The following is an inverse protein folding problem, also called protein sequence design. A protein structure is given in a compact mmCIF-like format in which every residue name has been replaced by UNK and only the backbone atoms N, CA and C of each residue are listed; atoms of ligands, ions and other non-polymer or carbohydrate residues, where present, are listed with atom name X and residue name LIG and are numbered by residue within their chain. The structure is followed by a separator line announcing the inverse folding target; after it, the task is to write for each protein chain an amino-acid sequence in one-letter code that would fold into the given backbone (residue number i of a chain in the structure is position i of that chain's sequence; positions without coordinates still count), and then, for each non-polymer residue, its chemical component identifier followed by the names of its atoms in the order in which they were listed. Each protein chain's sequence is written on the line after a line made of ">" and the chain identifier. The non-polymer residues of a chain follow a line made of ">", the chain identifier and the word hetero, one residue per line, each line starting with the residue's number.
data_IF_976240755196
#
_entry.id   IF_976240755196
#
_cell.length_a   1.000
_cell.length_b   1.000
_cell.length_c   1.000
_cell.angle_alpha   90.00
_cell.angle_beta   90.00
_cell.angle_gamma   90.00
#
_symmetry.space_group_name_H-M   'P 1'
#
loop_
_entity.id
_entity.type
_entity.pdbx_description
1 polymer ?
#
# COMPACT_ATOMS: atom_id res chain seq x y z
N UNK A 1 11.35 -25.22 59.66
CA UNK A 1 11.31 -24.95 58.37
C UNK A 1 10.55 -23.61 57.63
N UNK A 2 11.60 -22.78 56.77
CA UNK A 2 10.97 -21.88 56.46
C UNK A 2 10.83 -21.39 54.98
N UNK A 3 9.79 -21.95 54.26
CA UNK A 3 10.29 -22.52 52.43
C UNK A 3 9.87 -20.62 51.90
N UNK A 4 10.84 -19.99 51.04
CA UNK A 4 10.24 -18.74 50.95
C UNK A 4 9.83 -19.45 49.44
N UNK A 5 8.56 -18.06 48.68
CA UNK A 5 7.90 -18.64 47.33
C UNK A 5 8.16 -17.01 46.85
N UNK A 6 8.24 -17.43 45.89
CA UNK A 6 8.12 -16.05 44.74
C UNK A 6 6.35 -16.11 44.73
N UNK A 7 5.65 -14.92 44.31
CA UNK A 7 4.19 -14.77 44.25
C UNK A 7 3.82 -13.65 43.31
N UNK A 8 5.41 -12.48 43.18
CA UNK A 8 5.25 -11.45 42.37
C UNK A 8 5.30 -11.78 40.72
N UNK A 9 4.32 -11.43 40.04
CA UNK A 9 4.67 -11.56 38.55
C UNK A 9 5.78 -10.40 37.75
N UNK A 10 6.43 -10.68 36.93
CA UNK A 10 7.31 -9.99 36.15
C UNK A 10 7.11 -8.81 36.04
N UNK A 11 7.45 -7.63 35.90
CA UNK A 11 7.64 -6.50 35.38
C UNK A 11 8.09 -5.94 33.53
N UNK A 12 6.95 -5.97 33.20
CA UNK A 12 7.45 -6.38 31.48
C UNK A 12 7.34 -5.22 30.88
N UNK A 13 8.08 -4.73 29.97
CA UNK A 13 8.11 -3.57 28.64
C UNK A 13 7.58 -3.67 27.50
N UNK A 14 7.13 -3.78 27.08
CA UNK A 14 6.41 -3.67 25.52
C UNK A 14 7.27 -3.01 24.62
N UNK A 15 7.79 -3.19 23.15
CA UNK A 15 8.13 -2.00 22.60
C UNK A 15 7.04 -1.19 21.91
N UNK A 16 6.82 0.28 21.40
CA UNK A 16 6.57 1.15 21.21
C UNK A 16 5.30 0.33 19.97
N UNK A 17 4.22 0.65 19.63
CA UNK A 17 3.79 0.55 18.81
C UNK A 17 4.01 1.16 17.19
N UNK A 18 4.14 1.04 16.41
CA UNK A 18 4.69 1.09 15.31
C UNK A 18 3.93 1.24 13.90
N UNK A 19 3.84 2.49 12.85
CA UNK A 19 3.28 2.19 11.46
C UNK A 19 4.72 2.44 10.57
N UNK A 20 4.23 1.38 9.46
CA UNK A 20 5.02 0.86 8.78
C UNK A 20 4.46 1.00 7.02
N UNK A 21 5.23 1.85 6.15
CA UNK A 21 4.44 1.30 4.66
C UNK A 21 4.69 0.14 4.16
N UNK A 22 3.98 -0.43 3.71
CA UNK A 22 3.78 -1.72 2.57
C UNK A 22 5.14 -1.41 1.48
N UNK A 23 6.49 -2.47 0.87
CA UNK A 23 6.25 -3.80 1.49
C UNK A 23 7.11 -3.61 3.06
N UNK A 24 6.14 -4.30 4.34
CA UNK A 24 6.34 -4.22 5.38
C UNK A 24 7.47 -5.72 6.18
N UNK A 25 8.54 -5.32 6.82
CA UNK A 25 8.74 -6.60 7.65
C UNK A 25 8.32 -6.17 9.24
N UNK A 26 7.81 -7.54 9.48
CA UNK A 26 6.85 -6.94 10.75
C UNK A 26 7.91 -8.21 11.85
N UNK A 27 8.57 -8.88 11.54
CA UNK A 27 9.91 -9.06 12.90
C UNK A 27 10.07 -8.53 13.60
N UNK A 28 10.50 -9.44 14.74
CA UNK A 28 10.50 -8.92 15.76
C UNK A 28 12.17 -7.91 15.68
N UNK A 29 12.84 -8.59 15.13
CA UNK A 29 14.03 -7.67 14.46
C UNK A 29 14.01 -6.22 14.12
N UNK A 30 13.02 -6.44 13.72
CA UNK A 30 12.77 -4.74 12.95
C UNK A 30 11.47 -3.52 13.84
N UNK A 31 10.50 -4.29 14.43
CA UNK A 31 9.63 -4.12 15.30
C UNK A 31 9.91 -4.29 16.83
N UNK A 32 11.08 -4.78 17.19
CA UNK A 32 11.66 -4.56 18.63
C UNK A 32 10.92 -6.00 19.41
N UNK A 33 11.44 -6.00 20.68
CA UNK A 33 11.15 -7.52 21.91
C UNK A 33 11.16 -6.60 22.92
N UNK A 34 10.43 -6.95 23.64
CA UNK A 34 9.92 -6.88 24.93
C UNK A 34 10.68 -7.16 25.95
N UNK A 35 10.91 -6.52 27.23
CA UNK A 35 12.01 -6.93 28.21
C UNK A 35 11.06 -6.77 29.41
N UNK A 36 11.71 -7.74 30.52
CA UNK A 36 11.20 -8.11 31.49
C UNK A 36 12.26 -8.35 32.79
N UNK A 37 11.62 -7.68 33.80
CA UNK A 37 13.06 -7.93 35.17
C UNK A 37 11.93 -8.70 36.61
N UNK A 38 12.42 -9.40 37.24
CA UNK A 38 12.44 -10.03 38.21
C UNK A 38 12.88 -9.85 39.53
N UNK A 39 12.92 -9.50 40.72
CA UNK A 39 13.40 -9.60 41.90
C UNK A 39 13.94 -11.02 42.17
N UNK A 40 13.26 -12.05 41.77
CA UNK A 40 13.48 -13.43 42.72
C UNK A 40 14.13 -14.65 41.90
N UNK A 41 13.46 -14.14 40.64
CA UNK A 41 12.90 -15.38 39.85
C UNK A 41 14.21 -15.29 38.44
N UNK A 42 14.37 -15.77 37.41
CA UNK A 42 14.43 -16.18 35.72
C UNK A 42 13.66 -16.05 34.95
N UNK A 43 13.03 -14.67 33.76
CA UNK A 43 12.34 -14.86 32.89
C UNK A 43 12.00 -15.59 31.63
N UNK A 44 11.10 -15.68 31.20
CA UNK A 44 11.17 -16.29 29.73
C UNK A 44 10.13 -15.31 29.10
N UNK A 45 10.71 -14.88 27.98
CA UNK A 45 9.34 -14.04 27.01
C UNK A 45 9.59 -14.70 25.99
N UNK A 46 8.25 -14.61 25.57
CA UNK A 46 7.55 -15.52 24.17
C UNK A 46 6.15 -14.27 24.03
N UNK A 47 6.01 -14.33 22.51
CA UNK A 47 4.93 -13.39 21.95
C UNK A 47 3.36 -14.15 20.92
N UNK A 48 2.69 -14.04 20.95
CA UNK A 48 1.75 -14.12 19.66
C UNK A 48 0.92 -13.39 19.03
N UNK A 49 0.87 -13.35 17.72
CA UNK A 49 0.49 -12.08 17.00
C UNK A 49 -1.10 -12.27 16.39
N UNK A 50 -1.91 -11.80 16.53
CA UNK A 50 -3.33 -11.58 15.69
C UNK A 50 -3.14 -10.56 14.34
N UNK A 51 -3.71 -11.01 13.56
CA UNK A 51 -3.05 -10.38 12.39
C UNK A 51 -4.72 -9.92 11.76
N UNK A 52 -5.00 -8.73 11.38
CA UNK A 52 -6.38 -8.70 11.26
C UNK A 52 -5.73 -7.39 9.39
N UNK A 53 -6.23 -8.26 8.39
CA UNK A 53 -6.18 -7.70 6.78
C UNK A 53 -6.77 -6.35 6.67
N UNK A 54 -6.37 -5.45 5.72
CA UNK A 54 -7.03 -4.22 5.31
C UNK A 54 -6.87 -4.27 4.11
N UNK A 55 -6.61 -2.85 3.50
CA UNK A 55 -6.36 -2.90 1.64
C UNK A 55 -5.14 -3.81 1.30
N UNK A 56 -5.55 -3.99 -0.11
CA UNK A 56 -4.34 -4.94 -0.64
C UNK A 56 -3.35 -5.89 0.31
N UNK A 57 -2.20 -5.53 0.96
CA UNK A 57 -1.80 -6.21 1.58
C UNK A 57 -1.01 -5.65 2.64
N UNK A 58 -1.54 -4.50 3.16
CA UNK A 58 -1.72 -4.13 4.52
C UNK A 58 -2.83 -4.52 5.45
N UNK A 59 -2.01 -4.57 6.77
CA UNK A 59 -2.65 -4.62 7.70
C UNK A 59 -2.37 -4.78 9.11
N UNK A 60 -3.17 -4.79 10.38
CA UNK A 60 -2.64 -4.56 11.44
C UNK A 60 -1.91 -5.70 12.37
N UNK A 61 -1.39 -5.73 13.29
CA UNK A 61 -0.72 -6.80 14.17
C UNK A 61 -0.92 -6.34 15.45
N UNK A 62 -1.91 -7.34 16.18
CA UNK A 62 -1.78 -6.88 17.83
C UNK A 62 -0.70 -8.11 18.30
N UNK A 63 0.44 -7.83 18.88
CA UNK A 63 1.04 -8.51 19.68
C UNK A 63 0.93 -8.97 21.09
N UNK A 64 0.69 -9.71 21.13
CA UNK A 64 0.98 -9.45 22.96
C UNK A 64 1.97 -10.45 23.30
N UNK A 65 2.83 -9.92 24.37
CA UNK A 65 3.97 -10.24 24.47
C UNK A 65 3.62 -11.23 26.06
N UNK A 66 4.27 -12.50 26.39
CA UNK A 66 4.18 -12.77 27.56
C UNK A 66 5.09 -12.53 28.28
N UNK A 67 5.61 -12.37 29.38
CA UNK A 67 6.44 -12.49 30.73
C UNK A 67 6.49 -13.60 32.09
N UNK A 68 7.21 -14.48 31.79
CA UNK A 68 6.73 -16.06 32.72
C UNK A 68 7.85 -15.83 33.69
N UNK A 69 7.67 -15.86 35.37
CA UNK A 69 9.20 -16.34 35.90
C UNK A 69 9.27 -17.86 36.20
N UNK A 70 10.16 -18.14 36.76
CA UNK A 70 10.52 -19.40 36.94
C UNK A 70 9.37 -20.31 37.94
N UNK A 71 8.42 -19.45 38.81
CA UNK A 71 7.90 -20.05 39.49
C UNK A 71 6.24 -20.33 39.11
N UNK A 72 6.17 -19.17 37.90
CA UNK A 72 4.70 -19.52 37.15
C UNK A 72 3.80 -18.49 37.30
N UNK A 73 4.32 -17.06 37.82
CA UNK A 73 3.81 -15.47 37.91
C UNK A 73 4.32 -14.98 36.11
N UNK A 74 3.21 -13.88 35.87
CA UNK A 74 3.15 -13.66 34.78
C UNK A 74 2.47 -12.71 34.66
N UNK A 75 2.70 -11.89 33.77
CA UNK A 75 2.87 -10.10 33.34
C UNK A 75 2.50 -10.39 31.38
N UNK A 76 1.91 -9.57 31.06
CA UNK A 76 1.40 -9.20 29.55
C UNK A 76 1.45 -7.85 29.14
N UNK A 77 1.54 -7.65 27.94
CA UNK A 77 1.52 -6.51 27.23
C UNK A 77 1.52 -6.28 25.81
N UNK A 78 0.85 -5.47 25.23
CA UNK A 78 0.49 -5.62 23.69
C UNK A 78 1.59 -4.57 23.24
N UNK A 79 1.41 -4.75 21.97
CA UNK A 79 1.88 -3.80 20.85
C UNK A 79 1.50 -4.11 19.49
N UNK A 80 0.86 -2.60 19.46
CA UNK A 80 -0.10 -2.77 18.31
C UNK A 80 1.06 -2.35 16.75
N UNK A 81 1.38 -2.86 15.65
CA UNK A 81 1.78 -2.74 14.64
C UNK A 81 1.24 -2.47 13.63
N UNK A 82 1.46 -1.75 12.63
CA UNK A 82 0.21 -0.82 11.26
C UNK A 82 1.11 -0.94 10.14
N UNK A 83 0.63 -1.81 9.31
CA UNK A 83 1.08 -1.59 7.92
C UNK A 83 0.23 -1.58 7.24
N UNK A 84 0.31 0.54 6.42
CA UNK A 84 0.12 0.60 5.49
C UNK A 84 0.35 0.81 4.13
N UNK A 85 -0.98 1.73 3.11
CA UNK A 85 -0.12 1.90 1.98
C UNK A 85 -0.71 3.61 1.77
N UNK A 86 0.25 4.48 2.05
CA UNK A 86 0.58 5.85 1.50
C UNK A 86 1.12 6.42 0.11
N UNK A 87 1.29 5.41 -0.61
CA UNK A 87 2.05 5.29 -1.65
C UNK A 87 1.39 5.00 -3.30
N UNK A 88 1.28 6.00 -4.47
CA UNK A 88 0.26 6.30 -5.31
C UNK A 88 0.71 5.08 -6.53
N UNK A 89 -0.04 4.84 -7.47
CA UNK A 89 0.22 3.73 -8.24
C UNK A 89 1.25 4.64 -9.09
N UNK A 90 2.00 3.93 -10.03
CA UNK A 90 3.02 4.22 -10.74
C UNK A 90 2.56 3.94 -12.51
N UNK A 91 1.24 5.52 -13.04
CA UNK A 91 0.96 4.89 -14.25
C UNK A 91 2.00 5.11 -15.47
N UNK A 92 2.07 4.27 -16.28
CA UNK A 92 2.80 4.58 -17.30
C UNK A 92 1.55 4.63 -18.67
N UNK A 93 1.29 5.92 -19.14
CA UNK A 93 0.27 6.37 -20.89
C UNK A 93 0.84 5.99 -21.70
N UNK A 94 0.21 5.46 -22.94
CA UNK A 94 0.14 5.51 -24.06
C UNK A 94 0.85 6.45 -24.47
N UNK A 95 1.72 6.63 -25.30
CA UNK A 95 2.21 8.35 -25.87
C UNK A 95 1.73 9.07 -26.88
N UNK A 96 1.25 10.65 -27.11
CA UNK A 96 0.92 11.11 -27.67
C UNK A 96 0.81 10.79 -29.47
N UNK A 97 -0.42 10.69 -29.98
CA UNK A 97 -0.34 10.36 -31.14
C UNK A 97 -1.20 11.57 -32.29
N UNK A 98 -0.65 11.11 -33.46
CA UNK A 98 -1.41 11.88 -34.31
C UNK A 98 -2.04 11.55 -35.51
N UNK A 99 -3.63 11.09 -35.89
CA UNK A 99 -3.92 10.79 -36.98
C UNK A 99 -4.69 11.44 -37.80
N UNK A 100 -4.58 10.83 -39.50
CA UNK A 100 -5.78 11.42 -40.47
C UNK A 100 -6.86 11.20 -40.62
N UNK A 101 -7.58 12.01 -40.78
CA UNK A 101 -9.32 11.96 -41.17
C UNK A 101 -9.43 10.95 -42.68
N UNK A 102 -10.30 10.01 -41.94
CA UNK A 102 -11.20 9.62 -40.84
C UNK A 102 -10.73 9.08 -40.02
N UNK A 103 -10.39 9.21 -38.50
CA UNK A 103 -9.95 8.84 -37.32
C UNK A 103 -10.62 7.76 -36.62
N UNK A 104 -9.61 6.83 -36.08
CA UNK A 104 -10.43 6.04 -35.04
C UNK A 104 -9.50 6.74 -33.19
N UNK A 105 -10.15 6.97 -32.83
CA UNK A 105 -9.43 7.37 -31.44
C UNK A 105 -10.02 6.36 -30.38
N UNK A 106 -10.28 5.13 -30.42
CA UNK A 106 -10.53 4.58 -29.57
C UNK A 106 -9.02 4.08 -29.04
N UNK A 107 -9.10 3.16 -27.58
CA UNK A 107 -8.21 2.99 -26.99
C UNK A 107 -7.44 1.91 -27.69
N UNK A 108 -8.66 1.11 -28.29
CA UNK A 108 -7.28 -0.28 -29.21
C UNK A 108 -6.50 0.07 -30.16
N UNK A 109 -7.19 1.30 -30.94
CA UNK A 109 -5.84 1.98 -31.94
C UNK A 109 -5.10 3.18 -31.12
N UNK A 110 -5.67 4.03 -29.92
CA UNK A 110 -4.43 4.94 -29.28
C UNK A 110 -3.66 4.03 -28.23
N UNK A 111 -4.25 2.75 -27.93
CA UNK A 111 -3.56 2.72 -26.83
C UNK A 111 -4.11 2.54 -25.17
N UNK A 112 -3.93 1.81 -24.45
CA UNK A 112 -4.64 1.66 -22.99
C UNK A 112 -3.25 2.15 -22.04
N UNK A 113 -3.42 2.78 -21.42
CA UNK A 113 -2.53 3.04 -19.95
C UNK A 113 -2.41 1.77 -19.16
N UNK A 114 -1.68 1.58 -19.09
CA UNK A 114 -1.05 0.45 -17.08
C UNK A 114 -0.50 0.70 -16.47
N UNK A 115 -0.54 0.23 -15.05
CA UNK A 115 -0.12 0.85 -13.57
C UNK A 115 0.26 -0.04 -13.39
N UNK A 116 1.59 0.17 -11.75
CA UNK A 116 1.88 -1.02 -11.01
C UNK A 116 1.94 -0.45 -9.68
N UNK A 117 1.62 -1.03 -8.70
CA UNK A 117 1.56 -0.92 -7.16
C UNK A 117 2.32 -1.86 -6.58
N UNK A 118 3.23 -1.58 -5.13
CA UNK A 118 3.80 -2.62 -4.56
C UNK A 118 3.11 -3.27 -3.42
N UNK A 119 1.75 -2.61 -3.08
CA UNK A 119 1.32 -3.15 -2.03
C UNK A 119 -0.34 -3.76 -2.56
N UNK A 120 -0.65 -3.31 -3.24
CA UNK A 120 -2.03 -3.61 -4.06
C UNK A 120 -2.06 -3.52 -5.04
N UNK A 121 -3.49 -3.80 -5.79
CA UNK A 121 -3.98 -3.99 -6.98
C UNK A 121 -4.69 -3.11 -7.75
N UNK A 122 -4.40 -2.76 -8.68
CA UNK A 122 -5.03 -1.49 -9.63
C UNK A 122 -6.04 -1.36 -10.32
N UNK A 123 -7.18 -0.76 -10.29
CA UNK A 123 -8.12 -0.29 -11.16
C UNK A 123 -7.90 0.92 -11.78
N UNK A 124 -8.25 0.85 -13.57
CA UNK A 124 -7.60 2.11 -14.40
C UNK A 124 -8.92 2.44 -14.92
N UNK A 125 -9.26 3.86 -15.09
CA UNK A 125 -9.95 4.13 -16.22
C UNK A 125 -9.90 5.43 -16.84
N UNK A 126 -10.56 5.64 -17.66
CA UNK A 126 -10.20 6.90 -18.42
C UNK A 126 -11.63 8.18 -18.73
N UNK A 127 -11.21 9.38 -19.02
CA UNK A 127 -12.59 10.31 -19.51
C UNK A 127 -11.57 11.18 -20.71
N UNK A 128 -12.57 11.11 -21.51
CA UNK A 128 -12.17 11.60 -22.89
C UNK A 128 -13.03 13.67 -22.92
N UNK A 129 -12.01 14.69 -22.95
CA UNK A 129 -12.49 15.96 -23.57
C UNK A 129 -11.99 15.85 -25.02
N UNK A 130 -12.88 16.29 -26.03
CA UNK A 130 -13.25 16.31 -27.42
C UNK A 130 -13.07 17.66 -27.67
N UNK A 131 -12.02 18.32 -28.46
CA UNK A 131 -12.23 19.95 -28.30
C UNK A 131 -11.91 19.88 -29.97
N UNK A 132 -13.41 20.38 -30.63
CA UNK A 132 -13.38 20.84 -32.60
C UNK A 132 -12.18 21.75 -32.71
N UNK A 133 -11.20 21.49 -33.75
CA UNK A 133 -10.67 22.85 -34.52
C UNK A 133 -11.48 23.21 -35.56
N UNK A 134 -10.66 22.75 -36.89
CA UNK A 134 -11.30 23.13 -38.37
C UNK A 134 -11.74 22.24 -38.93
N UNK A 135 -12.88 21.98 -39.84
CA UNK A 135 -14.05 21.09 -40.60
C UNK A 135 -14.10 20.00 -39.46
N UNK A 136 -13.26 19.15 -40.43
CA UNK A 136 -13.40 17.46 -39.60
C UNK A 136 -12.37 17.21 -38.59
N UNK A 137 -11.30 18.46 -38.14
CA UNK A 137 -10.26 17.68 -37.76
C UNK A 137 -10.48 18.19 -35.68
N UNK A 138 -10.16 17.18 -35.06
CA UNK A 138 -10.43 17.77 -33.43
C UNK A 138 -8.94 17.00 -32.84
N UNK A 139 -9.12 17.48 -31.19
CA UNK A 139 -8.04 17.27 -30.83
C UNK A 139 -9.18 15.71 -29.45
N UNK A 140 -8.38 15.10 -29.02
CA UNK A 140 -9.01 14.42 -27.58
C UNK A 140 -7.63 14.27 -26.71
N UNK A 141 -8.44 14.79 -25.78
CA UNK A 141 -7.54 14.78 -24.05
C UNK A 141 -8.18 14.10 -23.51
N UNK A 142 -7.08 12.60 -23.35
CA UNK A 142 -7.45 11.29 -22.77
C UNK A 142 -6.96 11.87 -21.01
N UNK A 143 -7.45 11.79 -20.41
CA UNK A 143 -7.13 11.76 -19.17
C UNK A 143 -7.36 10.17 -18.41
N UNK A 144 -5.90 9.26 -18.25
CA UNK A 144 -5.91 8.38 -16.79
C UNK A 144 -5.77 8.25 -16.01
N UNK A 145 -6.98 6.93 -15.27
CA UNK A 145 -6.60 7.28 -13.82
C UNK A 145 -6.88 6.50 -13.46
N UNK A 146 -5.80 5.65 -12.15
CA UNK A 146 -4.84 4.67 -11.77
C UNK A 146 -5.58 5.16 -10.42
N UNK A 147 -6.46 3.90 -9.77
CA UNK A 147 -6.47 3.90 -8.23
C UNK A 147 -6.25 2.52 -7.86
N UNK A 148 -5.35 2.25 -6.60
CA UNK A 148 -5.49 1.13 -5.89
C UNK A 148 -6.25 1.03 -5.17
N UNK A 149 -5.98 -0.02 -4.44
CA UNK A 149 -7.57 -1.14 -3.44
C UNK A 149 -7.03 0.04 -2.23
N UNK A 150 -6.07 0.49 -1.88
CA UNK A 150 -6.23 1.17 -0.64
C UNK A 150 -6.20 2.52 -0.78
N UNK A 151 -6.93 2.82 -1.96
CA UNK A 151 -7.20 4.47 -2.39
C UNK A 151 -6.64 5.39 -3.12
N UNK A 152 -4.59 5.62 -3.50
CA UNK A 152 -4.26 5.51 -3.56
C UNK A 152 -4.53 6.14 -5.08
N UNK A 153 -4.25 7.11 -5.73
CA UNK A 153 -4.54 7.09 -7.31
C UNK A 153 -3.90 7.85 -7.93
N UNK A 154 -3.14 8.19 -9.16
CA UNK A 154 -2.64 8.80 -10.12
C UNK A 154 -3.02 8.92 -11.00
N UNK A 155 -2.85 10.17 -11.97
CA UNK A 155 -3.49 10.78 -12.98
C UNK A 155 -2.28 11.13 -14.54
N UNK A 156 -2.73 10.87 -15.17
CA UNK A 156 -2.12 11.43 -16.46
C UNK A 156 -2.53 10.89 -17.57
N UNK A 157 -2.36 12.50 -18.50
CA UNK A 157 -3.13 12.31 -19.67
C UNK A 157 -2.24 12.28 -21.27
N UNK A 158 -3.03 12.04 -21.72
CA UNK A 158 -2.62 11.28 -23.11
C UNK A 158 -3.42 12.31 -24.78
N UNK A 159 -2.74 12.47 -25.34
CA UNK A 159 -2.98 13.52 -26.78
C UNK A 159 -3.33 12.66 -28.05
N UNK A 160 -4.63 12.79 -28.42
CA UNK A 160 -4.55 12.05 -29.95
C UNK A 160 -5.07 13.62 -30.72
N UNK A 161 -4.21 13.93 -31.55
CA UNK A 161 -4.73 15.01 -32.47
C UNK A 161 -4.84 14.88 -34.07
N UNK A 162 -6.17 15.14 -34.33
CA UNK A 162 -6.92 14.34 -35.15
C UNK A 162 -6.63 15.41 -36.96
N UNK A 163 -5.69 15.33 -37.68
CA UNK A 163 -5.09 15.88 -38.62
C UNK A 163 -5.89 15.89 -40.52
N UNK A 164 -6.24 16.74 -40.98
CA UNK A 164 -6.19 16.31 -42.85
C UNK A 164 -5.45 15.68 -42.97
N UNK A 165 -5.65 14.86 -43.93
CA UNK A 165 -4.40 14.43 -45.21
C UNK A 165 -4.11 15.15 -45.99
N UNK A 166 -2.68 15.46 -45.80
CA UNK A 166 -2.35 16.48 -46.75
C UNK A 166 -1.57 15.86 -48.14
N UNK A 167 -2.87 15.78 -49.09
CA UNK A 167 -2.76 16.78 -50.37
C UNK A 167 -3.97 16.71 -51.17
N UNK A 168 -4.53 17.86 -51.65
CA UNK A 168 -4.87 18.38 -52.69
C UNK A 168 -3.68 18.44 -53.38
N UNK A 169 -3.96 17.44 -54.81
CA UNK A 169 -3.16 17.40 -55.85
C UNK A 169 -3.75 18.84 -56.36
N UNK A 170 -3.87 20.18 -56.65
CA UNK A 170 -3.74 21.11 -57.26
C UNK A 170 -3.22 20.75 -58.82
#
# INVERSE_FOLDING_TARGET
>A
MITVQDTTPPVITCPIDITLDCPADTSTTNTGVATATDACSSITISHSDAVTADCGTTYQVVRTWLAVDACGNSSSCDQMITVQDTTRPVITCPADVTLDCPADTSTTNTGVATATDACSSITISHSDVVTADCGTTFQVIRTWLAVDACGNSSSWDEMANVRTTTRHVV
#
